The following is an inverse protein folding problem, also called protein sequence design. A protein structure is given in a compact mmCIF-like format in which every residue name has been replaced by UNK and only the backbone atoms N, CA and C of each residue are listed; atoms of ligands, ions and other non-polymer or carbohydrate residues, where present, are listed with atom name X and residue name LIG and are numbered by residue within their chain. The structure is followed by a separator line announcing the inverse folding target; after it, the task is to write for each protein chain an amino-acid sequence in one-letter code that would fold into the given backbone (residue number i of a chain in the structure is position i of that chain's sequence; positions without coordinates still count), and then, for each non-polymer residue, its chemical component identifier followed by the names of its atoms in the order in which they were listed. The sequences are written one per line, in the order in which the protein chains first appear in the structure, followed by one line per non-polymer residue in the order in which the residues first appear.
data_IF_211781310577
#
_entry.id   IF_211781310577
#
_cell.length_a   1.000
_cell.length_b   1.000
_cell.length_c   1.000
_cell.angle_alpha   90.00
_cell.angle_beta   90.00
_cell.angle_gamma   90.00
#
_symmetry.space_group_name_H-M   'P 1'
#
loop_
_entity.id
_entity.type
_entity.pdbx_description
1 polymer ?
#
# COMPACT_ATOMS: atom_id res chain seq x y z
N UNK A 1 11.71 62.63 52.39
CA UNK A 1 10.74 61.58 53.29
C UNK A 1 9.75 60.95 52.75
N UNK A 2 9.85 59.23 53.42
CA UNK A 2 8.74 58.71 53.14
C UNK A 2 8.66 57.63 52.02
N UNK A 3 9.26 56.44 51.34
CA UNK A 3 9.11 55.57 51.47
C UNK A 3 8.10 55.42 51.33
N UNK A 4 7.15 54.39 50.45
CA UNK A 4 6.42 53.10 49.77
C UNK A 4 7.04 52.07 48.84
N UNK A 5 7.37 50.82 49.32
CA UNK A 5 7.46 50.07 48.80
C UNK A 5 6.22 49.71 48.55
N UNK A 6 6.44 48.98 47.10
CA UNK A 6 5.78 48.79 45.83
C UNK A 6 6.03 47.00 45.51
N UNK A 7 5.45 46.55 46.45
CA UNK A 7 5.51 44.92 46.06
C UNK A 7 4.96 44.62 44.71
N UNK A 8 5.78 44.51 43.56
CA UNK A 8 5.47 44.11 42.49
C UNK A 8 5.02 42.07 42.79
N UNK A 9 4.24 42.00 42.96
CA UNK A 9 3.55 40.56 42.61
C UNK A 9 3.92 40.30 41.04
N UNK A 10 4.70 39.79 41.06
CA UNK A 10 5.01 38.68 40.03
C UNK A 10 3.77 37.47 39.33
N UNK A 11 2.98 37.58 38.82
CA UNK A 11 2.09 37.40 38.32
C UNK A 11 2.79 36.70 37.18
N UNK A 12 3.19 35.23 37.29
CA UNK A 12 3.38 34.16 36.24
C UNK A 12 2.17 33.51 35.85
N UNK A 13 1.87 33.74 34.76
CA UNK A 13 1.47 33.98 33.79
C UNK A 13 2.10 32.60 33.22
N UNK A 14 1.71 31.21 32.81
CA UNK A 14 1.51 30.42 32.94
C UNK A 14 0.90 29.49 31.38
N UNK A 15 1.88 30.38 30.56
CA UNK A 15 1.35 30.30 29.50
C UNK A 15 1.55 29.16 28.91
N UNK A 16 0.05 28.24 28.99
CA UNK A 16 -0.08 26.69 28.67
C UNK A 16 -0.34 26.93 27.21
N UNK A 17 0.90 26.84 26.63
CA UNK A 17 1.01 26.25 25.16
C UNK A 17 0.33 24.66 24.87
N UNK A 18 -1.38 24.66 24.38
CA UNK A 18 -1.95 23.61 24.37
C UNK A 18 -1.21 23.53 22.75
N UNK A 19 -0.29 22.55 22.80
CA UNK A 19 0.22 21.76 21.21
C UNK A 19 -1.13 21.43 21.27
N UNK A 20 -1.98 21.86 20.47
CA UNK A 20 -2.95 20.93 19.78
C UNK A 20 -2.71 19.73 18.46
N UNK A 21 -2.44 18.71 19.26
CA UNK A 21 -2.76 17.71 18.55
C UNK A 21 -3.43 17.50 17.43
N UNK A 22 -2.98 18.23 16.06
CA UNK A 22 -3.75 17.77 15.16
C UNK A 22 -3.78 16.48 15.02
N UNK A 23 -5.11 15.41 15.18
CA UNK A 23 -5.43 14.00 14.66
C UNK A 23 -4.56 14.57 13.53
N UNK A 24 -4.02 13.14 13.04
CA UNK A 24 -3.55 13.26 11.38
C UNK A 24 -4.94 13.35 10.75
N UNK A 25 -4.89 13.50 9.88
CA UNK A 25 -6.09 13.33 8.60
C UNK A 25 -6.22 11.92 8.68
N UNK A 26 -7.04 11.78 8.67
CA UNK A 26 -7.55 9.68 8.49
C UNK A 26 -7.51 9.44 6.68
N UNK A 27 -6.59 9.59 6.20
CA UNK A 27 -6.35 8.96 4.65
C UNK A 27 -5.51 7.75 5.63
N UNK A 28 -6.29 7.03 6.28
CA UNK A 28 -6.26 5.27 6.26
C UNK A 28 -5.86 4.52 4.93
N UNK A 29 -5.06 4.43 4.08
CA UNK A 29 -4.92 3.80 2.85
C UNK A 29 -4.70 2.30 3.85
N UNK A 30 -6.08 2.01 3.57
CA UNK A 30 -6.37 0.46 3.88
C UNK A 30 -6.03 -0.46 3.08
N UNK A 31 -5.22 -1.68 3.12
CA UNK A 31 -4.70 -2.25 2.50
C UNK A 31 -5.43 -3.69 2.31
N UNK A 32 -5.96 -3.84 1.05
CA UNK A 32 -6.43 -5.13 1.03
C UNK A 32 -5.95 -6.56 0.88
N UNK A 33 -6.08 -7.52 1.81
CA UNK A 33 -5.60 -8.64 1.84
C UNK A 33 -6.23 -9.70 1.01
N UNK A 34 -7.36 -9.59 0.46
CA UNK A 34 -7.89 -10.32 -0.10
C UNK A 34 -9.32 -11.02 0.57
N UNK A 35 -9.23 -11.08 1.58
CA UNK A 35 -9.84 -11.90 3.16
C UNK A 35 -10.21 -10.68 3.87
N UNK A 36 -9.96 -9.32 3.68
CA UNK A 36 -10.11 -8.24 4.39
C UNK A 36 -9.49 -6.96 4.16
N UNK A 37 -9.08 -5.67 5.02
CA UNK A 37 -8.42 -4.84 4.80
C UNK A 37 -7.78 -4.89 6.34
N UNK A 38 -6.63 -4.35 6.19
CA UNK A 38 -5.62 -3.57 7.27
C UNK A 38 -4.79 -2.33 7.03
N UNK A 39 -5.16 -1.93 8.16
CA UNK A 39 -4.74 -0.34 8.22
C UNK A 39 -2.92 -0.06 8.17
N UNK A 40 -2.38 0.49 7.00
CA UNK A 40 -1.27 0.61 7.12
C UNK A 40 -0.03 0.59 8.11
N UNK A 41 -0.59 1.42 8.73
CA UNK A 41 -0.10 1.87 10.59
C UNK A 41 0.33 0.62 11.40
N UNK A 42 -0.48 -0.84 10.92
CA UNK A 42 -0.39 -1.62 12.09
C UNK A 42 0.15 -2.68 11.09
N UNK A 43 0.64 -2.61 9.40
CA UNK A 43 0.82 -4.05 8.83
C UNK A 43 2.77 -3.64 8.60
N UNK A 44 2.89 -5.15 9.91
CA UNK A 44 4.46 -5.98 9.80
C UNK A 44 4.38 -6.59 8.62
N UNK A 45 3.56 -6.73 7.75
CA UNK A 45 3.90 -7.36 6.46
C UNK A 45 4.56 -6.47 5.64
N UNK A 46 5.34 -7.19 4.32
CA UNK A 46 5.58 -6.32 3.42
C UNK A 46 4.65 -6.66 2.02
N UNK A 47 3.63 -5.51 2.02
CA UNK A 47 2.56 -5.21 1.23
C UNK A 47 3.41 -3.93 0.18
N UNK A 48 3.28 -4.15 -0.69
CA UNK A 48 3.30 -2.90 -1.76
C UNK A 48 2.04 -2.45 -2.28
N UNK A 49 1.60 -1.47 -2.37
CA UNK A 49 0.21 -0.81 -2.83
C UNK A 49 0.31 0.03 -3.41
N UNK A 50 0.03 0.21 -5.14
CA UNK A 50 0.18 1.23 -5.87
C UNK A 50 -1.27 1.41 -6.40
N UNK A 51 -1.77 2.63 -6.39
CA UNK A 51 -2.86 3.53 -6.62
C UNK A 51 -2.61 3.67 -8.22
N UNK A 52 -3.05 3.33 -9.26
CA UNK A 52 -3.00 3.85 -10.35
C UNK A 52 -3.41 5.66 -10.38
N UNK A 53 -2.63 6.62 -11.01
CA UNK A 53 -2.52 7.91 -11.19
C UNK A 53 -3.29 8.11 -12.71
N UNK A 54 -4.72 8.96 -12.56
CA UNK A 54 -5.02 8.99 -14.00
C UNK A 54 -4.85 9.48 -15.19
N UNK A 55 -3.48 10.07 -14.79
CA UNK A 55 -2.82 11.04 -15.86
C UNK A 55 -2.09 10.03 -16.27
N UNK A 56 -1.31 8.51 -15.34
CA UNK A 56 -0.10 8.10 -15.87
C UNK A 56 -0.17 7.03 -16.37
N UNK A 57 -1.90 6.23 -16.18
CA UNK A 57 -2.27 5.15 -16.71
C UNK A 57 -2.63 4.75 -17.83
N UNK A 58 -3.24 5.70 -18.63
CA UNK A 58 -3.60 5.91 -20.01
C UNK A 58 -2.06 6.04 -20.81
N UNK A 59 -0.86 6.12 -20.40
CA UNK A 59 0.35 5.74 -21.00
C UNK A 59 0.29 4.10 -21.52
N UNK A 60 0.06 3.15 -20.62
CA UNK A 60 0.17 2.02 -21.09
C UNK A 60 -1.64 1.35 -21.85
N UNK A 61 -0.87 0.33 -22.46
CA UNK A 61 -1.67 -0.39 -23.54
C UNK A 61 -2.01 -2.10 -22.64
N UNK A 62 -1.15 -2.60 -22.20
CA UNK A 62 -0.80 -3.67 -21.48
C UNK A 62 -1.00 -3.61 -20.15
N UNK A 63 -1.54 -4.20 -19.20
CA UNK A 63 -1.33 -4.99 -17.68
C UNK A 63 0.26 -5.39 -17.84
N UNK A 64 0.56 -6.09 -18.01
CA UNK A 64 2.07 -6.46 -17.96
C UNK A 64 2.74 -5.38 -18.07
N UNK A 65 2.89 -4.16 -18.86
CA UNK A 65 3.88 -2.85 -18.87
C UNK A 65 3.49 -2.25 -17.72
N UNK A 66 2.51 -2.29 -17.59
CA UNK A 66 2.01 -1.21 -16.37
C UNK A 66 2.53 -2.01 -15.04
N UNK A 67 2.50 -3.00 -14.71
CA UNK A 67 2.98 -3.86 -13.56
C UNK A 67 4.43 -3.39 -13.82
N UNK A 68 5.56 -3.66 -15.13
CA UNK A 68 6.59 -3.86 -14.96
C UNK A 68 7.25 -2.36 -14.57
N UNK A 69 6.49 -1.15 -15.56
CA UNK A 69 6.65 -0.04 -14.91
C UNK A 69 6.58 0.56 -13.57
N UNK A 70 5.34 0.12 -13.05
CA UNK A 70 4.73 0.95 -11.63
C UNK A 70 4.34 0.06 -10.63
N UNK A 71 4.72 -1.24 -10.82
CA UNK A 71 4.43 -1.42 -9.20
C UNK A 71 6.07 -2.27 -8.94
N UNK A 72 6.83 -1.78 -7.72
CA UNK A 72 7.68 -1.87 -7.19
C UNK A 72 7.94 -3.45 -6.56
N UNK A 73 8.74 -4.10 -6.95
CA UNK A 73 8.92 -5.63 -6.35
C UNK A 73 8.22 -6.64 -7.79
N UNK A 74 7.93 -6.11 -8.67
CA UNK A 74 7.27 -6.91 -9.91
C UNK A 74 8.57 -7.21 -10.50
N UNK A 75 8.56 -8.24 -11.45
CA UNK A 75 9.66 -8.54 -12.33
C UNK A 75 8.26 -8.58 -13.77
N UNK A 76 8.70 -8.68 -15.02
CA UNK A 76 7.47 -9.35 -16.29
C UNK A 76 8.84 -9.08 -16.66
N UNK A 77 8.92 -10.61 -17.44
CA UNK A 77 9.41 -11.35 -18.76
C UNK A 77 8.12 -12.08 -20.05
N UNK A 78 8.01 -11.34 -20.79
CA UNK A 78 6.97 -11.23 -21.65
C UNK A 78 5.43 -11.74 -21.20
N UNK A 79 4.70 -12.60 -20.59
CA UNK A 79 3.65 -13.14 -19.80
C UNK A 79 3.69 -13.53 -18.61
N UNK A 80 5.01 -13.35 -18.17
CA UNK A 80 5.73 -14.12 -16.66
C UNK A 80 5.87 -13.38 -15.80
N UNK A 81 5.11 -13.18 -14.96
CA UNK A 81 5.11 -12.09 -13.87
C UNK A 81 6.30 -13.24 -12.68
N UNK A 82 7.06 -12.58 -11.87
CA UNK A 82 8.09 -13.01 -10.39
C UNK A 82 7.86 -11.46 -9.77
N UNK A 83 7.17 -11.77 -8.27
CA UNK A 83 7.59 -11.25 -7.48
C UNK A 83 8.67 -11.18 -6.55
N UNK A 84 8.78 -12.95 -5.57
CA UNK A 84 10.14 -12.98 -5.11
C UNK A 84 11.50 -13.62 -5.94
N UNK A 85 11.88 -13.41 -6.87
CA UNK A 85 12.83 -14.62 -7.49
C UNK A 85 12.27 -16.00 -8.18
N UNK A 86 13.32 -16.54 -8.75
CA UNK A 86 13.33 -17.98 -9.16
C UNK A 86 12.80 -18.34 -7.68
N UNK A 87 11.91 -19.26 -7.81
CA UNK A 87 11.66 -20.16 -6.34
C UNK A 87 12.69 -21.63 -6.50
N UNK A 88 13.24 -22.31 -5.73
CA UNK A 88 14.38 -23.31 -5.62
C UNK A 88 13.69 -24.45 -6.71
N UNK A 89 12.22 -24.69 -6.24
CA UNK A 89 11.27 -25.28 -7.39
C UNK A 89 11.38 -25.38 -8.78
N UNK A 90 11.79 -24.51 -9.84
CA UNK A 90 11.30 -23.95 -10.75
C UNK A 90 10.12 -22.90 -11.10
N UNK A 91 9.46 -23.24 -10.26
CA UNK A 91 7.94 -22.82 -10.67
C UNK A 91 7.92 -21.26 -9.40
N UNK A 92 8.02 -20.52 -10.60
CA UNK A 92 8.35 -18.54 -9.53
C UNK A 92 6.83 -17.99 -10.15
N UNK A 93 5.65 -18.79 -10.09
CA UNK A 93 4.49 -17.96 -10.50
C UNK A 93 4.15 -17.58 -9.55
N UNK A 94 3.66 -15.97 -9.12
CA UNK A 94 2.60 -15.85 -8.18
C UNK A 94 1.17 -16.38 -8.39
N UNK A 95 0.52 -15.96 -7.17
CA UNK A 95 -0.76 -16.35 -7.11
C UNK A 95 -1.40 -14.77 -7.76
N UNK A 96 -2.43 -14.68 -8.94
CA UNK A 96 -3.03 -13.88 -9.02
C UNK A 96 -4.30 -13.30 -9.14
N UNK A 97 -4.60 -12.67 -8.12
CA UNK A 97 -6.03 -12.76 -7.63
C UNK A 97 -6.90 -11.20 -8.21
N UNK A 98 -7.64 -11.60 -9.33
CA UNK A 98 -8.72 -10.29 -9.78
C UNK A 98 -9.69 -9.66 -8.99
N UNK A 99 -10.26 -9.06 -8.35
CA UNK A 99 -11.27 -8.93 -7.05
C UNK A 99 -11.69 -9.97 -6.66
N UNK A 100 -10.77 -10.70 -6.20
CA UNK A 100 -10.75 -11.71 -5.16
C UNK A 100 -11.11 -12.84 -5.77
N UNK A 101 -10.87 -13.10 -7.14
CA UNK A 101 -11.10 -14.16 -8.01
C UNK A 101 -9.74 -14.57 -8.37
N UNK A 102 -9.09 -16.00 -8.65
CA UNK A 102 -8.24 -16.25 -9.33
C UNK A 102 -8.01 -16.49 -10.45
N UNK A 103 -6.56 -15.42 -10.97
CA UNK A 103 -6.56 -15.36 -12.49
C UNK A 103 -5.38 -15.46 -13.32
N UNK A 104 -5.55 -16.11 -13.92
CA UNK A 104 -3.97 -17.00 -14.94
C UNK A 104 -3.48 -15.98 -15.93
N UNK A 105 -4.21 -15.27 -16.09
CA UNK A 105 -3.89 -14.25 -17.28
C UNK A 105 -4.34 -12.60 -16.81
N UNK A 106 -3.34 -12.31 -17.33
CA UNK A 106 -3.81 -10.47 -17.79
C UNK A 106 -4.00 -9.48 -18.90
N UNK A 107 -3.95 -10.72 -19.69
CA UNK A 107 -3.99 -9.83 -21.07
C UNK A 107 -5.67 -9.08 -21.48
N UNK A 108 -6.48 -9.57 -20.70
CA UNK A 108 -7.97 -9.21 -20.81
C UNK A 108 -8.07 -8.15 -20.08
N UNK A 109 -6.94 -7.42 -19.00
CA UNK A 109 -7.33 -6.42 -18.10
C UNK A 109 -6.90 -5.11 -18.74
N UNK A 110 -7.68 -4.39 -19.00
CA UNK A 110 -7.35 -2.85 -19.42
C UNK A 110 -6.98 -1.70 -17.98
N UNK A 111 -5.39 -1.86 -18.12
CA UNK A 111 -4.96 -0.73 -16.77
C UNK A 111 -5.99 0.45 -16.16
N UNK A 112 -6.70 0.92 -17.18
CA UNK A 112 -7.45 2.06 -16.84
C UNK A 112 -8.75 1.27 -16.15
N UNK A 113 -9.32 0.36 -16.53
CA UNK A 113 -10.42 0.21 -15.46
C UNK A 113 -9.88 -0.47 -13.91
N UNK A 114 -8.27 -0.51 -13.86
CA UNK A 114 -7.79 -0.51 -12.34
C UNK A 114 -8.02 0.11 -11.46
N UNK A 115 -8.26 0.08 -9.97
CA UNK A 115 -8.49 1.16 -9.15
C UNK A 115 -7.23 1.14 -8.65
N UNK A 116 -6.41 -0.29 -7.76
CA UNK A 116 -5.36 -0.91 -7.17
C UNK A 116 -4.79 -1.95 -7.54
N UNK A 117 -3.32 -1.88 -7.20
CA UNK A 117 -2.71 -3.24 -7.12
C UNK A 117 -1.59 -3.26 -6.18
N UNK A 118 -1.84 -4.57 -5.53
CA UNK A 118 -1.46 -4.53 -4.21
C UNK A 118 0.06 -6.11 -4.21
N UNK A 119 0.91 -6.03 -3.91
CA UNK A 119 1.60 -7.09 -4.00
C UNK A 119 2.31 -7.58 -2.45
N UNK A 120 1.56 -8.55 -2.33
CA UNK A 120 1.84 -9.28 -0.68
C UNK A 120 3.06 -9.97 -1.01
N UNK A 121 4.36 -10.17 0.27
CA UNK A 121 5.07 -10.24 -0.05
C UNK A 121 5.70 -11.44 1.24
N UNK A 122 6.31 -12.44 1.74
CA UNK A 122 6.84 -12.55 2.98
C UNK A 122 5.45 -13.23 3.76
N UNK A 123 5.83 -12.93 4.61
CA UNK A 123 4.02 -13.32 6.14
C UNK A 123 2.95 -12.69 5.41
N UNK A 124 3.18 -11.73 4.70
CA UNK A 124 1.60 -11.13 4.11
C UNK A 124 0.84 -12.54 2.89
N UNK A 125 2.07 -12.91 2.31
CA UNK A 125 1.24 -13.67 1.48
C UNK A 125 1.06 -15.45 1.90
N UNK A 126 1.28 -15.32 3.24
CA UNK A 126 0.74 -17.09 4.12
C UNK A 126 -0.60 -16.75 4.06
N UNK A 127 -1.51 -16.12 4.25
CA UNK A 127 -2.69 -16.18 4.48
C UNK A 127 -3.33 -17.25 3.30
N UNK A 128 -2.74 -17.10 1.95
CA UNK A 128 -2.96 -18.19 0.39
C UNK A 128 -2.35 -19.17 0.89
N UNK A 129 -1.43 -19.40 1.73
CA UNK A 129 -0.79 -21.05 2.02
C UNK A 129 0.05 -21.08 1.13
N UNK A 130 -0.11 -22.53 0.54
CA UNK A 130 1.11 -23.25 -0.30
C UNK A 130 1.33 -21.97 -1.95
N UNK A 131 0.08 -21.55 -1.98
CA UNK A 131 -0.10 -21.44 -2.81
C UNK A 131 0.18 -19.57 -3.02
N UNK A 132 0.62 -18.95 -1.65
CA UNK A 132 1.07 -17.77 -2.04
C UNK A 132 2.24 -17.71 -1.72
N UNK A 133 3.09 -18.67 -2.22
CA UNK A 133 4.44 -19.06 -1.44
C UNK A 133 5.34 -18.34 -2.62
N UNK A 134 5.11 -18.19 -3.39
CA UNK A 134 5.84 -17.42 -4.39
C UNK A 134 5.36 -15.97 -4.65
N UNK A 135 4.53 -14.90 -3.67
CA UNK A 135 3.89 -13.93 -3.41
C UNK A 135 2.53 -13.65 -4.24
N UNK A 136 1.65 -12.89 -3.65
CA UNK A 136 0.41 -12.62 -4.69
C UNK A 136 0.35 -11.51 -4.95
N UNK A 137 -0.57 -11.32 -6.32
CA UNK A 137 -0.46 -10.49 -6.75
C UNK A 137 -2.08 -9.59 -6.30
N UNK A 138 -3.07 -9.19 -5.81
CA UNK A 138 -3.80 -8.62 -6.22
C UNK A 138 -4.60 -7.24 -6.74
N UNK A 139 -5.35 -7.51 -8.00
CA UNK A 139 -5.71 -6.78 -8.47
C UNK A 139 -7.32 -6.21 -7.85
N UNK A 140 -7.76 -4.70 -7.59
CA UNK A 140 -8.90 -4.61 -7.75
C UNK A 140 -9.78 -3.59 -8.82
N UNK A 141 -10.68 -3.66 -9.48
CA UNK A 141 -11.10 -2.55 -10.47
C UNK A 141 -11.81 -1.64 -9.96
N UNK A 142 -11.76 -0.41 -10.74
CA UNK A 142 -13.27 0.46 -10.40
C UNK A 142 -14.14 -0.01 -10.56
N UNK A 143 -15.20 0.60 -9.42
CA UNK A 143 -16.82 0.16 -9.80
C UNK A 143 -17.21 1.17 -10.03
#
# INVERSE_FOLDING_TARGET
MKNTSALVSFLILCCSCGAGHQAPSNNQDEVNIGYGTISNDKNTYAVSKVKPDENTINTYSDMYEYLQGRVPGVIVNGTKIIIRGIGTNGDSDPLIMLDGIECGDLSFIDPNSVASVEVLKDGSSAIYGARGANGVLLITTKK
#
